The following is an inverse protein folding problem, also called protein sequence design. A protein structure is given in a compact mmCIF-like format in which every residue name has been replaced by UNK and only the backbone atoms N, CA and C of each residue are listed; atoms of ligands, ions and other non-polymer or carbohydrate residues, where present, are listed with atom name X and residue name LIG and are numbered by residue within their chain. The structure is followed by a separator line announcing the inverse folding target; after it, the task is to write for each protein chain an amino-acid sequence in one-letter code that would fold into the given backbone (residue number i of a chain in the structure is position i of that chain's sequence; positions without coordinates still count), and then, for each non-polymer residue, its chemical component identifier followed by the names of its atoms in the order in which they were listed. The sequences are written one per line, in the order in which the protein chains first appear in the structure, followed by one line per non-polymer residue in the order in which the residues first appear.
data_IF_866141283866
#
_entry.id   IF_866141283866
#
_cell.length_a   1.000
_cell.length_b   1.000
_cell.length_c   1.000
_cell.angle_alpha   90.00
_cell.angle_beta   90.00
_cell.angle_gamma   90.00
#
_symmetry.space_group_name_H-M   'P 1'
#
loop_
_entity.id
_entity.type
_entity.pdbx_description
1 polymer ?
#
# COMPACT_ATOMS: atom_id res chain seq x y z
N UNK A 1 -11.29 12.81 -35.20
CA UNK A 1 -12.46 13.57 -35.67
C UNK A 1 -13.66 13.27 -34.93
N UNK A 2 -13.95 14.24 -34.06
CA UNK A 2 -15.23 14.31 -33.53
C UNK A 2 -16.24 14.83 -34.15
N UNK A 3 -17.05 13.55 -33.94
CA UNK A 3 -18.26 13.74 -34.53
C UNK A 3 -19.49 15.00 -33.48
N UNK A 4 -20.03 15.91 -33.91
CA UNK A 4 -20.72 16.98 -33.67
C UNK A 4 -22.35 16.02 -33.54
N UNK A 5 -22.24 15.56 -32.26
CA UNK A 5 -23.71 15.14 -32.12
C UNK A 5 -23.88 14.53 -30.65
N UNK A 6 -24.87 13.42 -30.49
CA UNK A 6 -24.50 12.90 -29.38
C UNK A 6 -23.98 11.39 -28.99
N UNK A 7 -23.03 11.29 -30.37
CA UNK A 7 -21.77 10.64 -29.99
C UNK A 7 -20.66 10.93 -29.42
N UNK A 8 -20.27 10.47 -28.05
CA UNK A 8 -19.01 10.88 -27.77
C UNK A 8 -17.80 10.38 -28.43
N UNK A 9 -16.52 11.35 -28.48
CA UNK A 9 -15.30 11.03 -29.27
C UNK A 9 -14.78 9.86 -28.12
N UNK A 10 -15.27 8.61 -28.23
CA UNK A 10 -14.04 7.77 -27.50
C UNK A 10 -13.35 7.21 -27.95
N UNK A 11 -12.24 7.41 -27.54
CA UNK A 11 -10.90 6.35 -27.96
C UNK A 11 -10.48 5.63 -27.10
N UNK A 12 -10.41 3.92 -27.36
CA UNK A 12 -9.85 3.39 -26.58
C UNK A 12 -8.38 3.19 -27.26
N UNK A 13 -7.89 4.19 -25.82
CA UNK A 13 -6.26 4.09 -25.23
C UNK A 13 -5.99 3.30 -24.48
N UNK A 14 -5.09 2.30 -24.50
CA UNK A 14 -4.87 1.48 -23.63
C UNK A 14 -3.19 2.01 -23.22
N UNK A 15 -2.42 1.70 -22.43
CA UNK A 15 -1.31 1.82 -21.59
C UNK A 15 -1.35 2.59 -20.19
N UNK A 16 -0.22 2.99 -19.70
CA UNK A 16 0.40 3.06 -18.39
C UNK A 16 -0.03 4.87 -18.33
N UNK A 17 0.46 5.75 -19.37
CA UNK A 17 -0.16 6.84 -19.65
C UNK A 17 -1.36 6.84 -19.40
N UNK A 18 -2.12 6.33 -19.86
CA UNK A 18 -3.91 6.36 -19.51
C UNK A 18 -3.95 6.37 -17.67
N UNK A 19 -3.48 5.33 -17.35
CA UNK A 19 -3.75 4.77 -16.08
C UNK A 19 -3.08 6.24 -15.21
N UNK A 20 -1.98 6.39 -15.48
CA UNK A 20 -1.45 7.60 -14.13
C UNK A 20 -1.99 8.61 -13.81
N UNK A 21 -2.98 9.23 -14.98
CA UNK A 21 -3.98 11.00 -14.67
C UNK A 21 -5.14 9.98 -13.63
N UNK A 22 -5.24 8.76 -13.59
CA UNK A 22 -6.51 7.85 -13.30
C UNK A 22 -6.27 7.93 -11.74
N UNK A 23 -4.94 7.58 -11.44
CA UNK A 23 -3.89 7.28 -10.36
C UNK A 23 -3.53 8.62 -9.80
N UNK A 24 -3.51 9.77 -10.68
CA UNK A 24 -3.16 11.12 -9.59
C UNK A 24 -4.77 11.73 -9.27
N UNK A 25 -5.67 11.03 -9.86
CA UNK A 25 -7.10 12.19 -9.53
C UNK A 25 -6.87 11.31 -8.54
N UNK A 26 -6.77 10.02 -8.14
CA UNK A 26 -7.68 8.96 -6.95
C UNK A 26 -6.40 10.15 -5.59
N UNK A 27 -5.52 10.34 -6.18
CA UNK A 27 -4.38 10.98 -5.07
C UNK A 27 -4.97 12.17 -4.46
N UNK A 28 -5.39 12.85 -5.65
CA UNK A 28 -5.76 14.14 -5.20
C UNK A 28 -7.40 13.82 -4.18
N UNK A 29 -8.02 13.48 -4.51
CA UNK A 29 -9.43 12.88 -3.63
C UNK A 29 -8.53 12.31 -2.29
N UNK A 30 -8.29 11.06 -1.62
CA UNK A 30 -7.76 10.76 -1.23
C UNK A 30 -6.86 12.12 0.30
N UNK A 31 -6.55 12.66 -0.44
CA UNK A 31 -5.73 13.79 -0.07
C UNK A 31 -6.73 14.71 0.33
N UNK A 32 -7.70 15.10 -0.46
CA UNK A 32 -8.99 15.64 0.26
C UNK A 32 -10.12 14.94 1.47
N UNK A 33 -9.81 13.60 1.34
CA UNK A 33 -10.69 13.01 2.04
C UNK A 33 -10.10 12.82 3.30
N UNK A 34 -8.37 12.96 3.71
CA UNK A 34 -7.32 13.12 4.78
C UNK A 34 -7.86 14.51 5.20
N UNK A 35 -8.10 15.31 4.77
CA UNK A 35 -8.10 16.64 4.94
C UNK A 35 -9.46 16.77 6.06
N UNK A 36 -10.49 16.59 5.34
CA UNK A 36 -11.51 16.48 5.51
C UNK A 36 -11.95 15.61 7.38
N UNK A 37 -11.04 14.70 7.64
CA UNK A 37 -10.74 14.03 8.21
C UNK A 37 -10.12 14.36 9.72
N UNK A 38 -9.84 15.42 9.32
CA UNK A 38 -8.48 16.61 10.03
C UNK A 38 -7.20 16.23 9.80
N UNK A 39 -6.67 15.36 8.88
CA UNK A 39 -5.27 15.69 8.80
C UNK A 39 -4.90 16.78 7.54
N UNK A 40 -4.60 18.09 8.86
CA UNK A 40 -4.17 19.15 7.87
C UNK A 40 -3.51 19.37 6.54
N UNK A 41 -2.15 18.69 6.84
CA UNK A 41 -1.40 18.22 5.60
C UNK A 41 -1.07 17.07 5.37
N UNK A 42 -1.82 16.17 4.79
CA UNK A 42 -1.57 14.66 3.95
C UNK A 42 -0.36 14.52 3.47
N UNK A 43 0.59 13.76 4.15
CA UNK A 43 2.03 13.47 2.72
C UNK A 43 1.85 12.56 2.09
N UNK A 44 2.55 12.59 0.93
CA UNK A 44 2.87 11.78 -0.08
C UNK A 44 2.84 9.88 0.16
N UNK A 45 3.37 9.51 1.18
CA UNK A 45 3.96 8.48 1.80
C UNK A 45 2.78 7.82 1.63
N UNK A 46 1.90 8.93 2.96
CA UNK A 46 0.38 8.15 3.58
C UNK A 46 -0.25 8.10 2.33
N UNK A 47 -0.56 8.96 1.43
CA UNK A 47 -1.57 9.00 0.39
C UNK A 47 -1.49 7.52 -0.40
N UNK A 48 0.08 7.36 -0.63
CA UNK A 48 0.68 5.87 -1.31
C UNK A 48 0.19 4.67 -0.93
N UNK A 49 0.34 4.84 0.69
CA UNK A 49 0.30 3.45 1.94
C UNK A 49 -1.74 3.39 1.57
N UNK A 50 -2.10 4.47 2.01
CA UNK A 50 -3.52 4.07 1.32
C UNK A 50 -4.13 3.45 0.48
N UNK A 51 -3.77 4.11 -1.12
CA UNK A 51 -4.00 3.47 -2.33
C UNK A 51 -3.39 2.01 -2.84
N UNK A 52 -2.40 1.90 -2.15
CA UNK A 52 -2.00 0.64 -2.19
C UNK A 52 -2.52 -0.53 -1.22
N UNK A 53 -2.75 -0.09 0.12
CA UNK A 53 -3.63 -1.21 1.17
C UNK A 53 -5.39 -1.10 0.87
N UNK A 54 -5.42 -0.26 -0.32
CA UNK A 54 -7.11 -0.39 -1.11
C UNK A 54 -6.80 -0.82 -1.99
N UNK A 55 -5.59 -1.61 -2.73
CA UNK A 55 -6.39 -1.76 -4.24
C UNK A 55 -6.68 -3.38 -3.94
N UNK A 56 -7.06 -3.75 -4.87
CA UNK A 56 -8.19 -5.30 -5.47
C UNK A 56 -7.42 -5.42 -5.78
N UNK A 57 -6.84 -7.17 -6.19
CA UNK A 57 -6.27 -8.62 -7.02
C UNK A 57 -7.27 -8.37 -7.95
N UNK A 58 -6.93 -8.57 -9.11
CA UNK A 58 -7.53 -8.78 -10.34
C UNK A 58 -7.32 -9.90 -10.76
N UNK A 59 -8.03 -11.32 -10.59
CA UNK A 59 -7.70 -12.72 -11.56
C UNK A 59 -7.55 -13.59 -10.59
N UNK A 60 -5.87 -14.05 -10.68
CA UNK A 60 -5.28 -15.12 -9.77
C UNK A 60 -4.92 -14.29 -8.29
N UNK A 61 -5.27 -14.36 -7.38
CA UNK A 61 -4.44 -14.26 -6.09
C UNK A 61 -3.33 -14.07 -5.42
N UNK A 62 -2.21 -13.26 -6.22
CA UNK A 62 -0.71 -13.41 -6.65
C UNK A 62 -0.09 -12.00 -6.28
N UNK A 63 -0.74 -11.05 -6.08
CA UNK A 63 0.03 -9.40 -5.88
C UNK A 63 0.57 -9.56 -4.71
N UNK A 64 2.07 -9.11 -4.84
CA UNK A 64 2.24 -7.96 -5.90
C UNK A 64 2.75 -8.98 -6.86
N UNK A 65 2.30 -9.03 -8.31
CA UNK A 65 2.72 -9.27 -9.10
C UNK A 65 3.32 -7.82 -10.52
N UNK A 66 3.95 -8.70 -11.41
CA UNK A 66 4.74 -7.89 -12.76
C UNK A 66 3.38 -7.52 -13.35
N UNK A 67 2.44 -7.96 -13.89
CA UNK A 67 1.23 -7.78 -14.45
C UNK A 67 0.43 -6.27 -14.19
N UNK A 68 -0.06 -6.71 -12.52
CA UNK A 68 -1.10 -5.82 -12.13
C UNK A 68 -0.20 -4.95 -10.81
N UNK A 69 0.92 -5.15 -10.58
CA UNK A 69 2.34 -4.36 -9.28
C UNK A 69 0.53 -4.95 -7.71
N UNK A 70 0.02 -3.85 -7.36
CA UNK A 70 -0.54 -4.06 -5.90
C UNK A 70 -2.05 -4.31 -6.63
N UNK A 71 -2.33 -4.04 -7.50
CA UNK A 71 -3.45 -4.74 -8.14
C UNK A 71 -4.45 -3.18 -8.40
N UNK A 72 -5.72 -3.06 -8.62
CA UNK A 72 -6.54 -1.99 -9.51
C UNK A 72 -6.61 -1.81 -8.15
N UNK A 73 -6.47 -0.02 -8.54
CA UNK A 73 -6.79 0.97 -8.03
C UNK A 73 -8.48 1.01 -7.53
N UNK A 74 -8.73 1.04 -6.09
CA UNK A 74 -10.08 0.93 -5.46
C UNK A 74 -9.94 2.15 -4.50
N UNK A 75 -11.12 2.92 -5.12
CA UNK A 75 -10.64 4.25 -4.14
C UNK A 75 -12.14 3.86 -2.65
N UNK A 76 -13.20 2.74 -2.76
CA UNK A 76 -14.31 2.61 -1.73
C UNK A 76 -13.44 2.00 -0.54
N UNK A 77 -12.42 1.32 -1.02
CA UNK A 77 -11.13 0.08 0.20
C UNK A 77 -10.27 1.26 0.71
N UNK A 78 -9.77 2.31 -0.14
CA UNK A 78 -8.51 3.09 0.28
C UNK A 78 -9.63 4.37 0.90
N UNK A 79 -10.70 4.77 1.48
CA UNK A 79 -11.16 5.81 1.35
C UNK A 79 -12.41 5.70 2.44
N UNK A 80 -13.18 4.72 2.32
CA UNK A 80 -14.26 3.98 3.23
C UNK A 80 -13.55 3.41 3.85
N UNK A 81 -14.22 3.36 5.30
CA UNK A 81 -13.48 2.57 6.18
C UNK A 81 -15.50 1.93 6.54
N UNK A 82 -15.69 0.38 6.75
CA UNK A 82 -16.44 -0.29 7.40
C UNK A 82 -17.76 -0.42 6.80
N UNK A 83 -18.57 0.35 5.91
CA UNK A 83 -19.78 0.71 5.55
C UNK A 83 -19.80 0.58 4.22
N UNK A 84 -18.71 0.19 3.58
CA UNK A 84 -18.99 -0.21 1.60
C UNK A 84 -18.56 -1.50 1.76
N UNK A 85 -17.30 -1.87 1.83
CA UNK A 85 -16.48 -2.46 2.01
C UNK A 85 -16.41 -4.16 3.10
N UNK A 86 -16.65 -3.35 4.07
CA UNK A 86 -16.86 -4.62 4.92
C UNK A 86 -15.22 -4.66 5.74
N UNK A 87 -14.50 -3.80 5.19
CA UNK A 87 -13.26 -3.60 5.69
C UNK A 87 -12.77 -1.90 7.32
N UNK A 88 -12.58 -2.23 8.23
CA UNK A 88 -12.73 -1.11 9.05
C UNK A 88 -10.54 -0.83 8.82
N UNK A 89 -10.04 0.77 8.34
CA UNK A 89 -9.09 1.01 8.16
C UNK A 89 -9.39 1.85 9.02
N UNK A 90 -7.71 1.61 10.00
CA UNK A 90 -6.79 2.74 10.87
C UNK A 90 -6.10 3.00 10.37
N UNK A 91 -5.97 4.30 9.95
CA UNK A 91 -4.73 5.35 9.75
C UNK A 91 -3.82 5.64 10.87
N UNK A 92 -2.76 4.92 11.16
CA UNK A 92 -1.14 4.94 11.97
C UNK A 92 -0.12 5.88 11.30
N UNK A 93 -0.11 6.75 11.46
CA UNK A 93 1.07 7.76 11.11
C UNK A 93 1.60 8.62 11.67
N UNK A 94 2.79 8.38 11.98
CA UNK A 94 3.84 9.67 12.71
C UNK A 94 4.49 9.67 12.05
N UNK A 95 4.31 11.56 11.85
CA UNK A 95 5.69 12.32 11.09
C UNK A 95 6.31 12.78 12.02
N UNK A 96 6.04 12.67 13.12
CA UNK A 96 6.68 13.66 14.20
C UNK A 96 7.73 13.07 14.95
N UNK A 97 8.18 11.19 14.69
CA UNK A 97 8.98 10.97 15.10
C UNK A 97 10.12 10.57 14.02
N UNK A 98 11.47 10.87 14.46
CA UNK A 98 12.50 10.45 13.57
C UNK A 98 12.79 8.77 14.20
N UNK A 99 12.98 8.14 12.96
CA UNK A 99 13.75 6.82 13.65
C UNK A 99 15.16 6.75 12.65
N UNK A 100 15.85 6.59 14.17
CA UNK A 100 17.71 6.39 13.79
C UNK A 100 17.95 5.17 13.91
N UNK A 101 19.12 4.92 12.64
CA UNK A 101 19.73 3.64 12.38
C UNK A 101 19.40 2.54 13.52
N UNK A 102 18.88 1.08 13.93
CA UNK A 102 19.30 0.19 14.99
C UNK A 102 17.63 0.32 15.97
N UNK A 103 16.47 1.61 15.85
CA UNK A 103 15.64 1.99 16.46
C UNK A 103 14.38 1.39 15.87
N UNK A 104 13.26 1.16 16.32
CA UNK A 104 12.15 0.91 15.66
C UNK A 104 10.77 1.48 16.52
N UNK A 105 9.83 0.88 15.90
CA UNK A 105 8.52 1.50 16.82
C UNK A 105 7.68 0.33 16.58
N UNK A 106 7.15 0.24 17.96
CA UNK A 106 6.49 -1.03 18.02
C UNK A 106 5.01 -0.47 18.27
N UNK A 107 3.93 -0.83 17.77
CA UNK A 107 2.41 -0.63 17.51
C UNK A 107 1.63 -1.71 18.17
N UNK A 108 0.49 -1.87 19.32
CA UNK A 108 -0.40 -3.14 19.21
C UNK A 108 -1.83 -2.95 18.64
N UNK A 109 -1.72 -3.83 17.56
CA UNK A 109 -3.26 -3.67 16.99
C UNK A 109 -3.94 -4.73 17.38
N UNK A 110 -5.73 -4.35 18.08
CA UNK A 110 -6.31 -5.43 18.03
C UNK A 110 -6.91 -5.50 17.06
N UNK A 111 -7.29 -7.13 16.59
CA UNK A 111 -7.85 -7.40 15.39
C UNK A 111 -9.02 -8.07 15.64
N UNK A 112 -10.04 -8.17 14.88
CA UNK A 112 -11.17 -8.92 15.18
C UNK A 112 -10.97 -10.70 14.72
N UNK A 113 -11.27 -11.75 15.35
CA UNK A 113 -11.43 -12.82 15.34
C UNK A 113 -11.98 -13.05 14.05
N UNK A 114 -11.17 -13.83 13.01
CA UNK A 114 -12.01 -14.21 11.15
C UNK A 114 -11.65 -12.59 10.47
N UNK A 115 -11.26 -11.50 10.86
CA UNK A 115 -10.93 -10.89 10.36
C UNK A 115 -9.54 -10.81 9.55
N UNK A 116 -9.38 -10.49 8.27
CA UNK A 116 -7.99 -10.45 7.74
C UNK A 116 -7.37 -9.48 8.03
N UNK A 117 -6.11 -8.90 8.03
CA UNK A 117 -5.22 -7.59 8.36
C UNK A 117 -4.45 -7.66 7.56
N UNK A 118 -4.31 -6.17 6.42
CA UNK A 118 -3.70 -5.46 5.94
C UNK A 118 -2.80 -4.93 6.25
N UNK A 119 -1.02 -4.40 6.15
CA UNK A 119 -0.82 -3.42 6.80
C UNK A 119 0.51 -2.86 5.78
N UNK A 120 0.27 -1.64 5.71
CA UNK A 120 1.15 -0.98 3.95
C UNK A 120 1.60 0.41 5.29
N UNK A 121 3.36 0.13 5.51
CA UNK A 121 3.92 0.94 5.60
C UNK A 121 4.75 1.82 4.41
N UNK A 122 4.82 3.31 4.54
CA UNK A 122 5.40 3.89 3.45
C UNK A 122 5.79 5.13 3.92
N UNK A 123 7.35 5.43 3.04
CA UNK A 123 7.75 6.71 3.79
C UNK A 123 8.68 7.44 2.19
N UNK A 124 8.47 8.91 2.56
CA UNK A 124 9.76 9.33 1.80
C UNK A 124 11.28 9.53 1.81
N UNK A 125 11.75 8.18 0.97
CA UNK A 125 13.59 8.12 0.86
C UNK A 125 13.83 9.58 0.66
N UNK A 126 15.35 9.74 0.93
CA UNK A 126 16.08 10.63 0.64
C UNK A 126 16.69 10.20 -1.08
N UNK A 127 17.32 11.57 -1.75
CA UNK A 127 17.90 11.18 -3.21
C UNK A 127 19.23 10.08 -2.25
N UNK A 128 18.70 9.15 -3.58
CA UNK A 128 20.20 7.78 -3.30
C UNK A 128 20.93 8.58 -4.44
N UNK A 129 22.35 7.71 -4.49
CA UNK A 129 23.59 8.58 -5.22
C UNK A 129 23.04 8.21 -6.54
N UNK A 130 23.33 9.03 -7.48
CA UNK A 130 23.61 8.75 -9.05
C UNK A 130 24.53 8.58 -9.94
N UNK A 131 25.55 8.20 -9.11
CA UNK A 131 26.69 7.28 -9.52
C UNK A 131 26.81 5.95 -9.18
N UNK A 132 25.41 5.39 -8.54
CA UNK A 132 25.77 4.16 -7.77
C UNK A 132 25.10 3.04 -9.68
N UNK A 133 25.55 1.79 -9.38
CA UNK A 133 25.41 0.95 -10.65
C UNK A 133 23.82 0.65 -10.87
N UNK A 134 23.14 0.37 -11.73
CA UNK A 134 22.05 0.33 -12.21
C UNK A 134 21.58 -0.90 -10.69
N UNK A 135 21.92 -1.94 -10.74
CA UNK A 135 21.88 -3.02 -10.07
C UNK A 135 22.02 -2.77 -8.45
N UNK A 136 22.96 -1.79 -7.85
CA UNK A 136 22.94 -1.34 -6.86
C UNK A 136 21.27 -1.06 -5.92
N UNK A 137 21.19 -0.76 -4.93
CA UNK A 137 20.27 -0.61 -4.14
C UNK A 137 20.29 0.57 -3.95
N UNK A 138 19.45 1.39 -3.77
CA UNK A 138 19.38 3.28 -4.21
C UNK A 138 18.49 3.75 -3.00
N UNK A 139 18.38 2.29 -2.04
CA UNK A 139 17.49 3.11 -0.85
C UNK A 139 18.64 3.61 0.22
N UNK A 140 18.16 4.80 0.84
CA UNK A 140 18.99 5.38 1.97
C UNK A 140 18.47 5.35 3.16
N UNK A 141 17.61 5.28 2.98
CA UNK A 141 16.90 5.01 4.59
C UNK A 141 16.00 3.29 4.44
N UNK A 142 16.04 1.97 4.69
CA UNK A 142 15.95 1.06 4.79
C UNK A 142 15.17 0.71 6.10
N UNK A 143 13.26 0.53 5.41
CA UNK A 143 12.61 0.70 7.03
C UNK A 143 11.76 -1.09 6.95
N UNK A 144 11.99 -1.85 7.44
CA UNK A 144 11.61 -3.26 8.14
C UNK A 144 10.14 -3.04 8.77
N UNK A 145 8.88 -4.15 8.27
CA UNK A 145 7.92 -4.21 8.87
C UNK A 145 7.75 -5.51 8.95
N UNK A 146 7.78 -5.64 10.96
CA UNK A 146 7.24 -6.89 11.21
C UNK A 146 5.95 -7.12 11.78
N UNK A 147 5.33 -7.97 11.74
CA UNK A 147 4.13 -8.50 12.32
C UNK A 147 4.05 -9.52 12.97
N UNK A 148 3.62 -9.51 14.47
CA UNK A 148 4.11 -10.76 15.34
C UNK A 148 2.34 -11.10 15.51
N UNK A 149 2.18 -12.26 15.73
CA UNK A 149 0.95 -12.69 15.58
C UNK A 149 0.49 -13.05 17.27
N UNK A 150 -0.89 -12.95 17.52
CA UNK A 150 -0.87 -13.60 19.38
C UNK A 150 0.10 -14.78 19.79
N UNK A 151 0.14 -15.72 18.42
CA UNK A 151 0.89 -17.09 19.06
C UNK A 151 2.17 -16.73 18.85
N UNK A 152 2.84 -15.92 18.69
CA UNK A 152 4.11 -15.42 18.75
C UNK A 152 5.04 -16.14 17.23
N UNK A 153 3.99 -15.79 16.06
CA UNK A 153 4.28 -16.16 14.87
C UNK A 153 4.96 -14.99 13.93
N UNK A 154 6.13 -14.84 13.57
CA UNK A 154 6.54 -13.44 13.18
C UNK A 154 6.09 -13.70 11.28
N UNK A 155 5.64 -12.34 10.70
CA UNK A 155 5.56 -11.99 9.66
C UNK A 155 6.56 -11.08 9.16
N UNK A 156 6.82 -10.91 7.88
CA UNK A 156 8.19 -9.99 6.88
C UNK A 156 7.29 -9.36 6.33
N UNK A 157 7.28 -7.80 6.37
CA UNK A 157 7.04 -6.98 5.23
C UNK A 157 7.56 -7.97 3.36
N UNK A 158 6.43 -7.69 2.40
CA UNK A 158 6.88 -7.96 1.38
C UNK A 158 7.18 -9.86 1.18
N UNK A 159 7.27 -10.49 1.89
CA UNK A 159 7.15 -11.52 1.92
C UNK A 159 6.14 -12.70 1.63
N UNK A 160 5.73 -12.70 0.32
CA UNK A 160 4.61 -13.49 -0.04
C UNK A 160 4.67 -14.77 -0.80
N UNK A 161 3.89 -15.58 -0.51
CA UNK A 161 3.47 -16.75 -1.51
C UNK A 161 1.90 -16.53 -1.44
N UNK A 162 1.08 -16.99 -2.71
CA UNK A 162 -0.19 -16.86 -3.25
C UNK A 162 -0.89 -15.60 -2.86
N UNK A 163 -0.53 -14.56 -3.04
CA UNK A 163 -0.90 -13.40 -2.14
C UNK A 163 -0.97 -13.12 -0.80
N UNK A 164 -0.34 -13.68 -0.05
CA UNK A 164 -0.46 -13.77 1.48
C UNK A 164 0.86 -13.97 2.04
N UNK A 165 1.33 -12.88 2.99
CA UNK A 165 2.44 -13.08 3.94
C UNK A 165 2.80 -14.21 4.29
N UNK A 166 3.91 -14.82 4.36
CA UNK A 166 4.40 -16.62 4.95
C UNK A 166 5.61 -16.20 5.92
N UNK A 167 5.59 -17.21 6.75
CA UNK A 167 6.54 -17.12 7.76
C UNK A 167 8.36 -17.35 7.45
N UNK A 168 9.37 -16.96 7.54
CA UNK A 168 10.51 -17.20 7.58
C UNK A 168 10.29 -16.38 6.12
N UNK A 169 11.85 -16.54 5.50
CA UNK A 169 12.60 -15.91 4.58
C UNK A 169 13.07 -14.63 4.94
N UNK A 170 13.83 -13.72 4.19
CA UNK A 170 14.97 -12.65 4.24
C UNK A 170 13.78 -11.48 3.80
N UNK A 171 13.60 -10.64 4.70
CA UNK A 171 13.05 -9.08 4.22
C UNK A 171 13.88 -8.84 3.29
N UNK A 172 13.96 -8.56 2.06
CA UNK A 172 14.71 -7.67 1.17
C UNK A 172 13.97 -7.31 -0.01
N UNK A 173 13.67 -6.49 -0.37
CA UNK A 173 13.15 -5.54 -1.39
C UNK A 173 13.41 -4.28 -1.02
N UNK A 174 14.60 -3.74 -1.57
CA UNK A 174 14.30 -2.56 -1.24
C UNK A 174 13.62 -1.40 -2.27
N UNK A 175 12.75 -1.25 -1.30
CA UNK A 175 11.59 -0.54 -2.13
C UNK A 175 11.27 0.82 -0.69
N UNK A 176 10.72 1.66 -1.15
CA UNK A 176 10.30 2.98 -0.08
C UNK A 176 9.25 2.60 0.60
N UNK A 177 8.35 1.34 0.33
CA UNK A 177 7.12 0.59 1.15
C UNK A 177 7.41 -1.00 1.28
N UNK A 178 6.69 -1.39 2.38
CA UNK A 178 6.15 -2.85 2.79
C UNK A 178 5.31 -2.84 2.76
N UNK A 179 4.27 -4.27 2.64
CA UNK A 179 3.14 -4.68 2.87
C UNK A 179 3.04 -5.58 3.52
N UNK A 180 1.90 -6.31 4.14
CA UNK A 180 1.99 -7.46 4.65
C UNK A 180 0.20 -7.71 4.59
N UNK A 181 -0.13 -8.73 4.18
CA UNK A 181 -1.30 -9.27 4.23
C UNK A 181 -0.90 -10.73 4.86
N UNK A 182 -2.17 -10.74 5.95
CA UNK A 182 -2.61 -11.72 6.97
C UNK A 182 -3.52 -12.60 6.46
N UNK A 183 -3.34 -13.64 6.46
CA UNK A 183 -4.94 -14.68 5.88
C UNK A 183 -5.60 -14.67 7.36
N UNK A 184 -6.89 -14.86 8.03
CA UNK A 184 -7.47 -15.65 8.79
C UNK A 184 -6.84 -16.58 9.35
N UNK A 185 -6.33 -16.48 10.59
CA UNK A 185 -5.91 -18.19 11.22
C UNK A 185 -7.44 -18.46 11.39
N UNK A 186 -8.16 -19.89 11.13
CA UNK A 186 -8.95 -20.37 11.48
C UNK A 186 -8.91 -20.68 13.25
N UNK A 187 -9.56 -20.46 14.00
CA UNK A 187 -9.89 -19.95 14.91
C UNK A 187 -10.54 -21.90 15.73
N UNK A 188 -9.58 -22.94 16.48
CA UNK A 188 -9.68 -24.06 16.40
C UNK A 188 -11.15 -23.84 17.36
#
# INVERSE_FOLDING_TARGET
RCLVGSEMCIRDRNGTSMATPVVAGAAALARQFLRLEGVSEPRSDLIRAILINGAEDIGISDIPNPSEGWGQLSLDNSLYPISHSGRDMSVMYDYTRELSPGHGFTYTIDVEPGAGLDITLAWNDLKGSSVANQSAARLVNDLDLTVTSPDGITYLGNHFDSGFSVTGGIEDRPVSYTHLRAHETPVN
#
